data_IF_648851230690
#
_entry.id   IF_648851230690
#
_cell.length_a   1.000
_cell.length_b   1.000
_cell.length_c   1.000
_cell.angle_alpha   90.00
_cell.angle_beta   90.00
_cell.angle_gamma   90.00
#
_symmetry.space_group_name_H-M   'P 1'
#
loop_
_entity.id
_entity.type
_entity.pdbx_description
1 polymer ?
#
# COMPACT_ATOMS: atom_id res chain seq x y z
N UNK A 1 -8.23 -5.70 10.61
CA UNK A 1 -7.11 -6.56 9.92
C UNK A 1 -5.48 -5.47 10.51
N UNK A 2 -5.16 -6.03 11.84
CA UNK A 2 -4.29 -6.33 12.34
C UNK A 2 -2.92 -5.45 11.32
N UNK A 3 -2.27 -4.42 11.46
CA UNK A 3 -1.36 -3.59 10.88
C UNK A 3 -0.13 -4.77 11.26
N UNK A 4 0.75 -4.94 10.33
CA UNK A 4 2.40 -5.82 11.12
C UNK A 4 3.21 -5.00 11.76
N UNK A 5 3.04 -3.68 11.50
CA UNK A 5 3.86 -2.54 12.33
C UNK A 5 2.81 -1.71 13.10
N UNK A 6 3.11 -1.57 14.46
CA UNK A 6 2.91 -0.05 14.62
C UNK A 6 3.40 0.99 14.80
N UNK A 7 4.56 1.27 14.27
CA UNK A 7 5.18 1.98 14.74
C UNK A 7 6.45 1.52 13.05
N UNK A 8 7.13 3.28 12.30
CA UNK A 8 8.01 3.14 11.32
C UNK A 8 9.25 2.23 11.71
N UNK A 9 9.69 0.69 11.74
CA UNK A 9 10.73 -0.30 12.53
C UNK A 9 12.40 0.61 11.84
N UNK A 10 13.10 0.07 12.83
CA UNK A 10 14.58 0.71 12.62
C UNK A 10 15.14 -0.35 11.98
N UNK A 11 16.38 -0.13 10.76
CA UNK A 11 17.21 -1.15 9.97
C UNK A 11 17.20 -2.14 11.22
N UNK A 12 17.51 -2.21 12.74
CA UNK A 12 18.19 -3.28 13.25
C UNK A 12 16.70 -4.27 13.49
N UNK A 13 15.77 -3.92 13.88
CA UNK A 13 14.61 -3.93 14.07
C UNK A 13 13.98 -5.34 12.48
N UNK A 14 14.37 -4.54 11.23
CA UNK A 14 14.13 -5.23 10.20
C UNK A 14 15.48 -6.31 9.70
N UNK A 15 16.46 -6.36 10.58
CA UNK A 15 17.08 -6.97 10.13
C UNK A 15 17.36 -8.30 11.01
N UNK A 16 16.45 -7.87 11.85
CA UNK A 16 16.48 -9.13 13.36
C UNK A 16 15.02 -9.72 12.84
N UNK A 17 13.90 -9.30 12.29
CA UNK A 17 13.07 -10.24 11.95
C UNK A 17 13.14 -10.99 10.98
N UNK A 18 14.41 -10.66 9.67
CA UNK A 18 14.79 -11.83 8.83
C UNK A 18 15.43 -12.79 9.29
N UNK A 19 16.85 -12.16 10.69
CA UNK A 19 17.23 -13.20 11.01
C UNK A 19 16.44 -14.36 12.00
N UNK A 20 15.16 -14.31 12.71
CA UNK A 20 14.68 -14.72 13.18
C UNK A 20 13.59 -15.11 12.77
N UNK A 21 13.12 -15.05 11.42
CA UNK A 21 12.33 -15.55 10.41
C UNK A 21 12.81 -17.19 10.05
N UNK A 22 11.67 -17.95 10.61
CA UNK A 22 12.00 -19.63 10.27
C UNK A 22 11.62 -20.34 8.98
N UNK A 23 10.76 -19.09 8.65
CA UNK A 23 10.37 -19.72 6.94
C UNK A 23 10.89 -19.15 6.00
N UNK A 24 10.84 -20.27 5.11
CA UNK A 24 11.76 -20.68 3.76
C UNK A 24 11.91 -19.11 3.11
N UNK A 25 12.59 -18.09 3.85
CA UNK A 25 11.98 -17.10 3.22
C UNK A 25 14.01 -16.44 3.03
N UNK A 26 14.45 -15.70 2.03
CA UNK A 26 15.28 -15.14 1.71
C UNK A 26 16.07 -14.54 3.10
N UNK A 27 17.27 -14.60 3.08
CA UNK A 27 18.15 -13.94 4.18
C UNK A 27 18.48 -12.34 3.59
N UNK A 28 18.52 -12.33 2.44
CA UNK A 28 19.34 -10.82 1.98
C UNK A 28 18.47 -10.37 0.76
N UNK A 29 16.78 -9.89 1.13
CA UNK A 29 16.33 -9.49 -0.33
C UNK A 29 16.21 -8.52 -0.63
N UNK A 30 17.64 -7.53 -0.29
CA UNK A 30 18.19 -6.31 -0.85
C UNK A 30 19.26 -7.05 -2.38
N UNK A 31 19.49 -8.02 -2.20
CA UNK A 31 20.38 -8.21 -3.00
C UNK A 31 19.67 -9.15 -3.83
N UNK A 32 18.32 -9.94 -3.83
CA UNK A 32 17.46 -10.51 -4.75
C UNK A 32 17.05 -9.60 -5.36
N UNK A 33 17.10 -8.30 -5.20
CA UNK A 33 16.09 -6.71 -5.65
C UNK A 33 17.30 -6.29 -6.48
N UNK A 34 18.64 -6.59 -6.38
CA UNK A 34 19.73 -5.96 -7.09
C UNK A 34 19.85 -4.86 -6.87
N UNK A 35 19.48 -3.98 -5.54
CA UNK A 35 19.38 -3.06 -4.40
C UNK A 35 20.34 -3.32 -3.11
N UNK A 36 20.78 -2.01 -2.72
CA UNK A 36 21.77 -1.85 -1.38
C UNK A 36 21.01 -1.92 -0.47
N UNK A 37 21.54 -2.57 0.69
CA UNK A 37 20.63 -2.78 2.14
C UNK A 37 19.99 -1.11 2.42
N UNK A 38 20.84 -0.26 2.35
CA UNK A 38 19.79 0.76 3.03
C UNK A 38 18.83 1.06 2.00
N UNK A 39 18.83 1.16 0.94
CA UNK A 39 17.69 0.99 -0.15
C UNK A 39 16.61 0.19 0.30
N UNK A 40 17.16 -1.11 0.69
CA UNK A 40 16.12 -1.75 0.72
C UNK A 40 15.22 -1.19 2.53
N UNK A 41 16.03 -0.94 3.27
CA UNK A 41 15.60 -0.56 4.37
C UNK A 41 14.66 0.61 4.61
N UNK A 42 15.21 1.84 3.31
CA UNK A 42 14.00 2.77 3.40
C UNK A 42 13.03 2.32 2.58
N UNK A 43 12.84 1.69 1.57
CA UNK A 43 11.68 0.73 0.80
C UNK A 43 10.72 0.32 2.06
N UNK A 44 11.10 -0.21 2.47
CA UNK A 44 9.95 -0.98 3.61
C UNK A 44 9.80 -0.26 4.37
N UNK A 45 10.74 1.12 5.12
CA UNK A 45 10.20 1.79 6.20
C UNK A 45 9.14 2.67 5.30
N UNK A 46 9.13 3.15 4.13
CA UNK A 46 8.34 4.18 3.50
C UNK A 46 7.01 2.72 3.28
N UNK A 47 7.06 1.71 2.97
CA UNK A 47 6.28 0.85 2.83
C UNK A 47 5.16 0.95 4.02
N UNK A 48 5.93 0.94 4.99
CA UNK A 48 5.40 0.89 6.65
C UNK A 48 4.31 2.47 6.95
N UNK A 49 5.16 3.44 6.62
CA UNK A 49 4.74 4.47 6.73
C UNK A 49 3.02 4.77 6.41
N UNK A 50 3.34 3.82 4.74
CA UNK A 50 2.29 4.28 4.34
C UNK A 50 0.91 3.23 4.54
N UNK A 51 1.64 2.68 4.91
CA UNK A 51 0.14 1.30 5.79
C UNK A 51 -0.34 1.73 7.08
N UNK A 52 0.70 2.32 7.74
CA UNK A 52 0.51 2.94 9.14
C UNK A 52 -0.94 4.34 8.70
N UNK A 53 -0.73 5.14 7.91
CA UNK A 53 -1.22 5.81 7.17
C UNK A 53 -2.50 6.04 6.63
N UNK A 54 -2.49 4.37 6.19
CA UNK A 54 -3.81 4.12 5.39
C UNK A 54 -4.85 3.72 6.14
N UNK A 55 -6.23 3.99 6.03
CA UNK A 55 -7.58 3.91 6.65
C UNK A 55 -7.98 2.55 7.36
N UNK A 56 -8.48 2.48 7.96
CA UNK A 56 -8.67 1.30 9.05
C UNK A 56 -10.35 1.08 8.97
N UNK A 57 -10.83 -0.15 8.93
CA UNK A 57 -12.15 -0.15 8.81
C UNK A 57 -12.98 0.36 10.16
N UNK A 58 -13.96 1.10 9.60
CA UNK A 58 -14.72 1.80 10.65
C UNK A 58 -14.13 3.80 10.74
N UNK A 59 -13.10 3.92 9.94
CA UNK A 59 -12.50 5.10 9.59
C UNK A 59 -12.81 5.42 8.30
N UNK A 60 -13.23 7.26 7.96
CA UNK A 60 -13.63 7.56 7.01
C UNK A 60 -12.57 7.37 5.42
N UNK A 61 -13.49 6.65 4.67
CA UNK A 61 -12.59 7.00 3.65
C UNK A 61 -12.03 8.59 3.33
N UNK A 62 -10.53 8.55 2.68
CA UNK A 62 -10.25 9.32 1.82
C UNK A 62 -11.06 10.28 0.81
N UNK A 63 -11.35 10.93 0.23
CA UNK A 63 -12.29 11.15 -0.14
C UNK A 63 -11.10 11.42 -1.57
N UNK A 64 -11.38 11.28 -2.77
CA UNK A 64 -10.71 11.07 -4.42
C UNK A 64 -11.72 11.55 -5.23
N UNK A 65 -11.02 12.18 -6.36
CA UNK A 65 -11.33 12.63 -7.56
C UNK A 65 -10.87 11.11 -8.96
N UNK A 66 -11.69 10.66 -9.53
CA UNK A 66 -11.02 10.04 -10.56
C UNK A 66 -11.97 10.58 -11.85
N UNK A 67 -10.87 10.13 -13.04
CA UNK A 67 -11.95 10.57 -14.80
C UNK A 67 -12.93 9.04 -14.93
N UNK A 68 -13.93 8.99 -15.45
CA UNK A 68 -14.60 8.40 -15.76
C UNK A 68 -14.40 7.82 -16.89
N UNK A 69 -14.04 6.35 -17.55
CA UNK A 69 -14.48 5.97 -18.34
C UNK A 69 -15.66 5.78 -19.49
N UNK A 70 -15.79 5.68 -20.79
CA UNK A 70 -16.55 5.50 -21.26
C UNK A 70 -17.06 4.07 -21.68
N UNK A 71 -18.01 3.01 -21.98
CA UNK A 71 -18.05 1.93 -22.50
C UNK A 71 -17.40 1.01 -23.00
N UNK A 72 -16.26 2.26 -23.86
CA UNK A 72 -15.27 1.24 -24.42
C UNK A 72 -14.47 1.40 -23.77
N UNK A 73 -14.12 1.89 -22.71
CA UNK A 73 -12.77 2.35 -21.90
C UNK A 73 -12.25 3.30 -21.62
N UNK A 74 -12.52 3.96 -22.77
CA UNK A 74 -11.93 5.37 -22.74
C UNK A 74 -12.25 6.78 -22.16
N UNK A 75 -11.17 7.80 -22.26
CA UNK A 75 -11.23 8.37 -21.17
C UNK A 75 -12.40 9.69 -21.47
N UNK A 76 -13.71 9.67 -20.73
CA UNK A 76 -14.35 11.10 -20.95
C UNK A 76 -14.21 12.35 -20.37
N UNK A 77 -13.04 12.81 -19.86
CA UNK A 77 -12.75 13.75 -19.13
C UNK A 77 -13.74 14.47 -18.18
N UNK A 78 -14.79 13.63 -17.59
CA UNK A 78 -15.73 13.90 -16.09
C UNK A 78 -15.00 13.20 -15.23
N UNK A 79 -14.60 13.98 -13.78
CA UNK A 79 -14.37 13.17 -13.31
C UNK A 79 -15.15 13.48 -12.02
N UNK A 80 -15.10 12.24 -11.53
CA UNK A 80 -16.37 11.86 -10.10
C UNK A 80 -15.34 11.66 -8.72
N UNK A 81 -15.93 12.58 -8.02
CA UNK A 81 -15.29 12.68 -6.79
C UNK A 81 -16.33 11.10 -5.65
N UNK A 82 -15.28 10.83 -4.88
CA UNK A 82 -15.95 9.63 -4.46
C UNK A 82 -16.90 10.23 -3.28
N UNK A 83 -17.01 11.21 -2.75
CA UNK A 83 -17.70 11.85 -1.65
C UNK A 83 -19.18 12.33 -2.56
N UNK A 84 -18.93 12.37 -3.72
CA UNK A 84 -20.76 12.34 -4.56
C UNK A 84 -21.42 11.77 -5.01
N UNK A 85 -20.90 9.94 -4.04
CA UNK A 85 -21.82 9.22 -4.19
C UNK A 85 -22.35 8.58 -3.09
N UNK A 86 -22.31 9.44 -1.77
CA UNK A 86 -22.73 8.92 -0.92
C UNK A 86 -23.60 9.24 -0.76
N UNK A 87 -24.17 8.08 0.73
CA UNK A 87 -26.23 8.29 0.67
C UNK A 87 -26.10 7.00 0.45
N UNK A 88 -25.47 5.89 -0.38
CA UNK A 88 -25.52 4.64 -0.69
C UNK A 88 -24.52 4.00 -0.60
N UNK A 89 -24.24 2.34 -0.46
CA UNK A 89 -23.09 1.47 -0.39
C UNK A 89 -22.20 1.85 -1.27
N UNK A 90 -20.94 1.92 -1.62
CA UNK A 90 -19.70 1.89 -2.42
C UNK A 90 -19.11 0.41 -2.08
N UNK A 91 -19.10 -0.35 -3.24
CA UNK A 91 -17.71 -0.80 -3.48
C UNK A 91 -16.79 -0.51 -4.14
N UNK A 92 -15.33 0.06 -4.05
CA UNK A 92 -14.59 0.25 -4.49
C UNK A 92 -13.49 -0.88 -4.50
N UNK A 93 -12.93 -1.58 -5.95
CA UNK A 93 -11.90 -2.51 -6.47
C UNK A 93 -10.49 -1.99 -7.27
N UNK A 94 -9.74 -2.38 -6.99
CA UNK A 94 -8.57 -1.55 -7.44
C UNK A 94 -7.98 -2.62 -8.19
N UNK A 95 -7.47 -2.70 -9.18
CA UNK A 95 -6.56 -3.93 -10.27
C UNK A 95 -5.21 -2.51 -10.74
N UNK A 96 -4.59 -3.91 -11.36
CA UNK A 96 -2.92 -3.37 -12.16
C UNK A 96 -3.03 -4.13 -13.14
N UNK A 97 -2.53 -3.02 -14.15
CA UNK A 97 -2.22 -3.82 -15.56
C UNK A 97 -1.01 -4.64 -15.54
N UNK A 98 -0.48 -5.08 -14.92
CA UNK A 98 1.13 -5.97 -14.59
C UNK A 98 0.97 -7.30 -15.02
#
# INVERSE_FOLDING_TARGET
>A
MSKLFDHIPTAEELFARIKNNTANVSKHPWKDWNISKDEWVKYVQERVKQDLDAPIKGQLAPDFSVERLDSNGKRTGHMTKLSSLFGKPIALLFGSYT
#
